data_IF_209389354510
#
_entry.id   IF_209389354510
#
_cell.length_a   1.000
_cell.length_b   1.000
_cell.length_c   1.000
_cell.angle_alpha   90.00
_cell.angle_beta   90.00
_cell.angle_gamma   90.00
#
_symmetry.space_group_name_H-M   'P 1'
#
loop_
_entity.id
_entity.type
_entity.pdbx_description
1 polymer ?
#
# COMPACT_ATOMS: atom_id res chain seq x y z
N UNK A 1 11.34 -36.99 3.13
CA UNK A 1 12.50 -35.73 3.39
C UNK A 1 12.32 -34.63 2.67
N UNK A 2 12.23 -34.84 1.10
CA UNK A 2 12.07 -33.75 0.12
C UNK A 2 10.83 -33.20 0.20
N UNK A 3 9.69 -33.67 0.51
CA UNK A 3 8.18 -33.18 0.39
C UNK A 3 8.41 -32.71 1.66
N UNK A 4 9.23 -32.54 2.57
CA UNK A 4 8.73 -32.04 3.60
C UNK A 4 9.79 -30.47 3.81
N UNK A 5 11.38 -30.77 3.38
CA UNK A 5 11.88 -29.50 2.41
C UNK A 5 10.98 -28.40 1.96
N UNK A 6 10.09 -29.33 0.72
CA UNK A 6 9.47 -28.30 0.17
C UNK A 6 8.18 -27.70 0.84
N UNK A 7 7.80 -28.65 1.64
CA UNK A 7 6.42 -28.02 2.57
C UNK A 7 6.85 -26.40 3.27
N UNK A 8 7.98 -27.26 3.91
CA UNK A 8 8.98 -25.48 4.50
C UNK A 8 9.44 -24.82 3.99
N UNK A 9 9.94 -24.98 2.59
CA UNK A 9 10.02 -23.57 1.76
C UNK A 9 8.87 -22.58 0.98
N UNK A 10 8.06 -23.22 1.08
CA UNK A 10 6.69 -22.83 1.06
C UNK A 10 6.26 -22.31 2.28
N UNK A 11 6.03 -22.96 3.47
CA UNK A 11 5.80 -21.96 4.18
C UNK A 11 6.56 -21.11 4.89
N UNK A 12 8.22 -21.17 4.68
CA UNK A 12 8.76 -20.00 5.05
C UNK A 12 8.34 -18.81 3.88
N UNK A 13 8.33 -18.62 2.57
CA UNK A 13 7.47 -17.95 1.66
C UNK A 13 6.33 -17.30 2.31
N UNK A 14 5.78 -17.93 2.16
CA UNK A 14 4.33 -18.13 2.90
C UNK A 14 4.39 -16.69 4.23
N UNK A 15 5.28 -17.05 5.20
CA UNK A 15 5.84 -15.94 6.02
C UNK A 15 5.99 -14.46 5.32
N UNK A 16 6.92 -14.35 4.61
CA UNK A 16 7.29 -13.12 3.41
C UNK A 16 6.71 -12.81 2.85
N UNK A 17 5.45 -13.50 2.34
CA UNK A 17 4.56 -12.90 0.96
C UNK A 17 3.09 -12.84 2.27
N UNK A 18 3.32 -11.59 2.92
CA UNK A 18 2.35 -10.79 3.43
C UNK A 18 2.46 -9.53 3.00
N UNK A 19 2.06 -9.17 1.27
CA UNK A 19 1.64 -8.52 0.39
C UNK A 19 1.00 -7.21 1.79
N UNK A 20 2.10 -6.75 2.31
CA UNK A 20 1.21 -5.89 2.88
C UNK A 20 0.36 -4.22 2.55
N UNK A 21 -0.66 -4.38 2.55
CA UNK A 21 -1.36 -2.70 1.96
C UNK A 21 -1.36 -2.41 3.08
N UNK A 22 -0.82 -1.10 3.80
CA UNK A 22 -0.87 -0.56 4.94
C UNK A 22 -0.84 0.85 4.74
N UNK A 23 -1.78 1.42 5.43
CA UNK A 23 -2.34 3.07 5.62
C UNK A 23 -1.44 3.40 6.69
N UNK A 24 -0.46 4.31 7.17
CA UNK A 24 0.39 4.81 7.85
C UNK A 24 -0.56 6.83 8.20
N UNK A 25 -0.82 6.70 9.48
CA UNK A 25 -1.37 7.84 9.86
C UNK A 25 -1.06 9.08 10.84
N UNK A 26 0.01 9.96 10.35
CA UNK A 26 0.50 10.85 10.78
C UNK A 26 -0.37 11.95 11.42
N UNK A 27 -0.10 11.85 12.71
CA UNK A 27 -1.21 12.50 13.61
C UNK A 27 -0.09 13.59 14.38
N UNK A 28 0.76 13.90 14.20
CA UNK A 28 1.79 14.51 15.19
C UNK A 28 1.82 16.22 15.39
N UNK A 29 1.98 16.74 16.08
CA UNK A 29 2.50 18.18 16.01
C UNK A 29 3.87 18.66 15.77
N UNK A 30 4.47 17.33 15.53
CA UNK A 30 6.07 17.41 15.58
C UNK A 30 6.41 17.82 14.28
N UNK A 31 6.29 18.70 13.09
CA UNK A 31 6.39 19.97 12.05
C UNK A 31 7.43 20.31 11.58
N UNK A 32 8.23 19.99 12.87
CA UNK A 32 9.71 21.01 13.67
C UNK A 32 8.47 22.76 13.64
N UNK A 33 8.09 22.42 14.05
CA UNK A 33 6.69 23.64 14.35
C UNK A 33 6.38 23.92 13.00
N UNK A 34 6.02 23.18 11.74
CA UNK A 34 5.55 23.99 10.39
C UNK A 34 4.17 23.59 10.78
N UNK A 35 3.15 23.80 9.97
CA UNK A 35 1.61 23.17 9.86
C UNK A 35 1.56 23.06 8.43
N UNK A 36 1.26 21.32 8.35
CA UNK A 36 0.84 20.96 6.55
C UNK A 36 -0.11 21.67 6.33
N UNK A 37 -0.22 22.65 5.52
CA UNK A 37 -1.46 23.39 4.77
C UNK A 37 -1.08 23.76 3.25
N UNK A 38 -1.95 23.20 2.47
CA UNK A 38 -2.16 23.70 1.40
C UNK A 38 -3.55 23.89 0.98
N UNK A 39 -4.06 24.78 1.69
CA UNK A 39 -5.59 24.90 2.03
C UNK A 39 -6.80 24.40 2.63
N UNK A 40 -7.19 24.30 3.62
CA UNK A 40 -8.05 23.90 4.40
C UNK A 40 -7.81 23.57 6.11
N UNK A 41 -8.14 23.05 7.07
CA UNK A 41 -7.52 22.30 8.37
C UNK A 41 -7.05 20.79 7.73
N UNK A 42 -6.15 20.46 8.12
CA UNK A 42 -5.51 19.53 8.09
C UNK A 42 -5.54 18.30 8.93
N UNK A 43 -6.28 17.24 8.77
CA UNK A 43 -6.84 16.18 9.90
C UNK A 43 -5.51 15.16 9.83
N UNK A 44 -5.14 15.13 8.96
CA UNK A 44 -3.75 14.14 8.68
C UNK A 44 -3.33 13.97 7.86
N UNK A 45 -1.89 13.20 7.90
CA UNK A 45 -1.50 13.07 6.11
C UNK A 45 -1.58 11.39 6.07
N UNK A 46 -1.96 10.86 4.81
CA UNK A 46 -2.26 9.62 4.69
C UNK A 46 -1.09 9.01 4.15
N UNK A 47 -0.57 8.10 4.03
CA UNK A 47 0.70 6.97 2.98
C UNK A 47 -0.40 5.66 3.00
N UNK A 48 -0.75 5.39 1.92
CA UNK A 48 -1.04 4.04 1.36
C UNK A 48 0.28 3.15 0.65
N UNK A 49 0.25 2.50 1.22
CA UNK A 49 1.43 1.22 0.17
C UNK A 49 0.60 0.23 -0.07
N UNK A 50 1.40 -0.46 -1.30
CA UNK A 50 0.76 -1.83 -1.54
C UNK A 50 2.33 -2.71 -2.28
N UNK A 51 1.97 -4.03 -2.62
CA UNK A 51 3.42 -4.61 -3.18
C UNK A 51 2.60 -5.49 -4.10
N UNK A 52 3.72 -6.45 -4.56
CA UNK A 52 3.15 -7.93 -4.79
C UNK A 52 4.35 -8.54 -6.11
N UNK A 53 4.27 -9.44 -5.98
CA UNK A 53 5.14 -10.25 -6.91
C UNK A 53 4.66 -10.81 -8.37
N UNK A 54 5.77 -10.59 -9.22
CA UNK A 54 5.39 -10.52 -10.88
C UNK A 54 6.14 -11.55 -11.36
N UNK A 55 5.37 -12.34 -12.86
CA UNK A 55 6.05 -12.65 -13.28
C UNK A 55 6.00 -12.30 -14.87
N UNK A 56 6.88 -11.62 -15.51
CA UNK A 56 6.32 -10.85 -16.71
C UNK A 56 5.53 -9.79 -15.96
N UNK A 57 4.24 -9.87 -17.26
CA UNK A 57 2.93 -9.03 -16.69
C UNK A 57 1.98 -9.84 -15.98
N UNK A 58 2.34 -10.86 -15.17
CA UNK A 58 1.24 -11.66 -14.47
C UNK A 58 1.42 -11.43 -13.51
N UNK A 59 0.65 -10.38 -12.62
CA UNK A 59 0.71 -10.38 -11.01
C UNK A 59 0.29 -11.94 -10.10
N UNK A 60 1.87 -12.33 -9.66
CA UNK A 60 1.37 -13.95 -9.24
C UNK A 60 0.49 -13.81 -7.36
N UNK A 61 1.01 -13.02 -7.02
CA UNK A 61 0.51 -12.67 -5.42
C UNK A 61 0.59 -11.17 -5.18
N UNK A 62 -0.18 -10.55 -4.80
CA UNK A 62 -0.75 -8.84 -4.33
C UNK A 62 -1.00 -8.96 -3.12
N UNK A 63 -0.74 -7.71 -2.75
CA UNK A 63 -1.71 -6.78 -1.18
C UNK A 63 -2.94 -6.64 -1.42
N UNK A 64 -4.30 -7.33 -0.90
CA UNK A 64 -5.68 -6.92 -1.36
C UNK A 64 -5.50 -5.81 -0.48
N UNK A 65 -6.19 -4.92 -1.68
CA UNK A 65 -7.04 -3.37 -0.83
C UNK A 65 -7.91 -3.42 -0.84
N UNK A 66 -9.10 -4.93 -0.94
CA UNK A 66 -10.31 -4.83 -0.41
C UNK A 66 -9.90 -5.25 0.73
N UNK A 67 -9.48 -6.50 1.11
CA UNK A 67 -9.12 -6.88 2.26
C UNK A 67 -7.72 -6.20 3.15
N UNK A 68 -7.66 -5.08 3.72
CA UNK A 68 -5.72 -4.81 3.55
C UNK A 68 -5.05 -6.12 4.67
N UNK A 69 -4.18 -6.15 4.70
CA UNK A 69 -3.25 -7.15 5.47
C UNK A 69 -3.72 -8.70 5.12
N UNK A 70 -4.41 -8.59 3.58
CA UNK A 70 -4.43 -9.83 3.06
C UNK A 70 -3.55 -10.03 1.74
N UNK A 71 -3.69 -11.18 0.95
CA UNK A 71 -3.23 -11.57 -0.31
C UNK A 71 -3.95 -11.56 -1.31
N UNK A 72 -4.20 -10.94 -2.57
CA UNK A 72 -5.03 -11.19 -3.71
C UNK A 72 -4.22 -12.38 -4.45
N UNK A 73 -4.63 -13.14 -5.04
CA UNK A 73 -3.94 -13.78 -6.51
C UNK A 73 -4.27 -13.41 -7.80
N UNK A 74 -3.34 -13.70 -8.61
CA UNK A 74 -3.76 -13.55 -9.96
C UNK A 74 -4.55 -12.40 -10.42
N UNK A 75 -4.27 -11.35 -9.41
CA UNK A 75 -5.19 -9.82 -9.60
C UNK A 75 -4.27 -8.84 -9.04
N UNK A 76 -3.77 -8.05 -10.51
CA UNK A 76 -3.62 -6.88 -10.22
C UNK A 76 -3.81 -5.38 -9.37
N UNK A 77 -3.53 -5.73 -8.16
CA UNK A 77 -3.43 -4.25 -7.27
C UNK A 77 -2.50 -3.76 -6.51
N UNK A 78 -1.26 -3.66 -7.36
CA UNK A 78 -0.45 -2.44 -6.97
C UNK A 78 -0.01 -1.76 -8.25
N UNK A 79 -1.47 -1.05 -8.07
CA UNK A 79 -1.74 -0.02 -9.13
C UNK A 79 -2.65 1.23 -8.46
N UNK A 80 -2.54 2.55 -8.92
CA UNK A 80 -2.79 3.70 -8.54
C UNK A 80 -4.57 3.59 -8.34
N UNK A 81 -5.10 3.22 -9.52
CA UNK A 81 -7.09 2.81 -9.26
C UNK A 81 -7.46 1.83 -7.86
N UNK A 82 -6.16 0.75 -8.13
CA UNK A 82 -6.54 -0.25 -6.70
C UNK A 82 -6.56 0.46 -5.07
N UNK A 83 -5.28 1.07 -5.31
CA UNK A 83 -5.21 1.63 -4.06
C UNK A 83 -5.75 3.00 -3.40
N UNK A 84 -6.02 3.74 -4.33
CA UNK A 84 -6.20 5.15 -4.47
C UNK A 84 -7.64 5.37 -3.63
N UNK A 85 -8.66 4.07 -4.01
CA UNK A 85 -10.07 3.79 -2.58
C UNK A 85 -9.86 3.64 -1.33
N UNK A 86 -9.10 2.85 -1.06
CA UNK A 86 -7.91 2.62 0.20
C UNK A 86 -7.85 3.71 0.99
N UNK A 87 -6.85 4.85 0.71
CA UNK A 87 -6.79 5.92 0.91
C UNK A 87 -7.36 7.04 1.23
N UNK A 88 -8.42 7.40 0.04
CA UNK A 88 -9.83 8.23 0.36
C UNK A 88 -10.63 7.66 0.98
N UNK A 89 -10.63 6.04 1.35
CA UNK A 89 -11.87 5.68 2.92
C UNK A 89 -10.89 6.13 3.99
N UNK A 90 -9.84 5.84 4.00
CA UNK A 90 -9.31 5.71 5.14
C UNK A 90 -9.29 7.51 5.56
N UNK A 91 -9.20 8.38 4.74
CA UNK A 91 -9.20 9.91 4.65
C UNK A 91 -10.67 10.60 4.73
N UNK A 92 -11.73 9.51 4.63
CA UNK A 92 -13.56 9.78 4.69
C UNK A 92 -13.80 9.43 6.08
N UNK A 93 -13.09 8.32 6.93
CA UNK A 93 -13.31 7.63 8.11
C UNK A 93 -12.72 8.55 8.91
N UNK A 94 -11.49 9.73 8.56
CA UNK A 94 -10.98 10.86 9.64
C UNK A 94 -11.75 11.84 9.70
N UNK A 95 -12.90 11.91 9.08
CA UNK A 95 -13.61 12.87 8.97
C UNK A 95 -13.81 14.05 7.72
N UNK A 96 -12.26 14.06 7.08
CA UNK A 96 -12.30 14.75 5.77
C UNK A 96 -13.25 14.90 4.75
N UNK A 97 -13.66 16.07 4.36
CA UNK A 97 -14.18 16.25 2.99
C UNK A 97 -13.76 15.89 1.60
N UNK A 98 -12.19 16.03 1.51
CA UNK A 98 -11.08 16.12 0.50
C UNK A 98 -9.92 15.07 0.82
N UNK A 99 -9.29 15.06 0.18
CA UNK A 99 -7.34 14.53 -0.43
C UNK A 99 -6.85 15.65 -1.03
N UNK A 100 -6.49 16.19 -0.45
CA UNK A 100 -5.36 16.83 -1.56
C UNK A 100 -3.58 16.79 -1.58
N UNK A 101 -2.90 17.04 -2.31
CA UNK A 101 -1.01 16.81 -2.65
C UNK A 101 -1.32 15.40 -2.52
N UNK A 102 -1.73 15.20 -3.54
CA UNK A 102 -1.52 13.66 -3.79
C UNK A 102 -0.35 13.10 -4.44
N UNK A 103 0.61 12.24 -4.18
CA UNK A 103 1.92 11.55 -4.57
C UNK A 103 1.47 10.46 -4.79
N UNK A 104 1.65 9.83 -6.17
CA UNK A 104 2.00 8.59 -6.23
C UNK A 104 3.41 8.03 -6.55
N UNK A 105 4.08 7.05 -6.38
CA UNK A 105 5.39 6.14 -6.59
C UNK A 105 4.78 5.17 -6.78
N UNK A 106 6.17 4.57 -7.58
CA UNK A 106 6.20 3.06 -7.96
C UNK A 106 7.53 2.82 -8.57
N UNK A 107 7.76 1.61 -7.92
CA UNK A 107 8.99 1.11 -7.54
C UNK A 107 8.97 -0.54 -8.42
N UNK A 108 9.79 -1.08 -8.99
CA UNK A 108 10.23 -2.52 -9.71
C UNK A 108 11.83 -2.60 -9.44
N UNK A 109 11.56 -4.12 -8.84
CA UNK A 109 12.84 -4.47 -8.73
C UNK A 109 13.03 -6.50 -8.92
N UNK A 110 13.74 -6.66 -10.21
CA UNK A 110 13.65 -8.07 -10.77
C UNK A 110 13.56 -8.04 -12.86
N UNK A 111 13.67 -9.40 -12.82
CA UNK A 111 13.48 -9.10 -14.56
C UNK A 111 12.57 -10.13 -14.87
N UNK A 112 12.43 -11.37 -14.62
CA UNK A 112 11.96 -12.43 -14.90
C UNK A 112 10.57 -12.35 -13.95
N UNK A 113 11.19 -12.87 -12.56
CA UNK A 113 10.51 -12.68 -11.45
C UNK A 113 11.10 -11.15 -10.83
N UNK A 114 9.91 -10.25 -10.46
CA UNK A 114 9.95 -8.93 -9.83
C UNK A 114 9.01 -8.67 -8.62
N UNK A 115 9.27 -8.02 -8.26
CA UNK A 115 8.33 -7.15 -7.03
C UNK A 115 8.07 -6.21 -7.46
N UNK A 116 6.56 -5.23 -7.19
CA UNK A 116 6.44 -4.31 -7.81
C UNK A 116 6.03 -3.07 -6.14
N UNK A 117 6.21 -2.14 -6.12
CA UNK A 117 5.53 -1.94 -5.07
C UNK A 117 5.20 -0.50 -5.57
N UNK A 118 3.97 -0.03 -4.72
CA UNK A 118 3.36 1.50 -5.23
C UNK A 118 2.73 2.25 -3.51
N UNK A 119 3.10 3.23 -3.46
CA UNK A 119 3.31 4.63 -2.44
C UNK A 119 2.16 5.70 -3.28
N UNK A 120 1.18 5.54 -2.46
CA UNK A 120 0.47 7.03 -2.38
C UNK A 120 0.72 7.81 -0.89
N UNK A 121 0.67 8.85 -1.45
CA UNK A 121 0.83 9.93 -0.04
C UNK A 121 -0.56 10.79 -0.58
N UNK A 122 -0.93 11.88 0.62
CA UNK A 122 -2.02 12.69 0.86
C UNK A 122 -2.35 13.63 1.95
N UNK A 123 -3.08 14.43 1.93
CA UNK A 123 -3.41 15.13 3.18
C UNK A 123 -5.00 15.12 3.25
N UNK A 124 -5.78 14.52 4.22
CA UNK A 124 -6.97 14.47 4.75
C UNK A 124 -6.73 15.86 5.09
N UNK A 125 -8.40 16.33 4.36
CA UNK A 125 -8.87 17.63 4.60
C UNK A 125 -9.86 18.13 5.08
N UNK A 126 -10.56 18.84 5.60
CA UNK A 126 -11.92 19.62 6.16
C UNK A 126 -12.39 20.46 5.17
#
# INVERSE_FOLDING_TARGET
MKKIMLLLSIAAVGLFMSACASVEVVKDPNLNGQAIANSGRTIAHLDAQNWGIYLFTIPLLTGSTENPGSIDVLKDTVNVPSLMPVLTAKSKALGASKTLNLASQYSESGLIFYTRSINISGNAVK
#
